data_IF_635488536474
#
_entry.id   IF_635488536474
#
_cell.length_a   1.000
_cell.length_b   1.000
_cell.length_c   1.000
_cell.angle_alpha   90.00
_cell.angle_beta   90.00
_cell.angle_gamma   90.00
#
_symmetry.space_group_name_H-M   'P 1'
#
loop_
_entity.id
_entity.type
_entity.pdbx_description
1 polymer ?
#
# COMPACT_ATOMS: atom_id res chain seq x y z
N UNK A 1 -3.46 2.47 26.75
CA UNK A 1 -2.86 2.66 25.42
C UNK A 1 -3.68 2.75 24.98
N UNK A 2 -3.70 3.74 24.11
CA UNK A 2 -5.15 4.71 22.80
C UNK A 2 -4.91 3.46 22.12
N UNK A 3 -5.85 2.89 21.11
CA UNK A 3 -5.82 1.72 20.06
C UNK A 3 -5.41 2.73 19.07
N UNK A 4 -4.47 3.12 18.26
CA UNK A 4 -4.68 3.79 16.85
C UNK A 4 -4.84 3.13 15.78
N UNK A 5 -5.15 3.19 14.33
CA UNK A 5 -5.24 2.43 13.60
C UNK A 5 -3.48 2.53 12.49
N UNK A 6 -2.75 3.35 13.27
CA UNK A 6 -1.56 3.10 12.63
C UNK A 6 -0.70 1.84 13.04
N UNK A 7 -1.07 1.05 14.39
CA UNK A 7 -0.66 0.21 14.54
C UNK A 7 -1.46 -1.29 13.76
N UNK A 8 -2.06 -1.38 13.09
CA UNK A 8 -3.03 -2.18 12.07
C UNK A 8 -2.35 -1.86 10.62
N UNK A 9 -1.11 -1.04 10.47
CA UNK A 9 -0.62 -1.00 9.38
C UNK A 9 0.04 -2.41 8.47
N UNK A 10 -0.58 -2.69 7.54
CA UNK A 10 -0.50 -3.80 6.43
C UNK A 10 -1.67 -4.70 6.76
N UNK A 11 -1.96 -4.38 7.64
CA UNK A 11 -3.34 -5.95 8.00
C UNK A 11 -4.65 -5.09 7.29
N UNK A 12 -4.63 -4.12 7.39
CA UNK A 12 -5.83 -3.44 6.88
C UNK A 12 -5.79 -2.18 6.00
N UNK A 13 -6.73 -2.33 5.01
CA UNK A 13 -7.23 -0.84 3.80
C UNK A 13 -8.14 0.14 4.61
N UNK A 14 -7.61 0.99 4.79
CA UNK A 14 -8.17 2.10 5.08
C UNK A 14 -8.92 2.96 4.03
N UNK A 15 -10.11 2.90 3.94
CA UNK A 15 -10.77 3.23 3.06
C UNK A 15 -11.58 5.00 3.17
N UNK A 16 -11.47 6.15 3.29
CA UNK A 16 -11.90 7.08 3.25
C UNK A 16 -13.05 8.04 1.97
N UNK A 17 -14.17 7.94 2.66
CA UNK A 17 -15.16 8.36 1.49
C UNK A 17 -16.10 9.50 2.17
N UNK A 18 -15.69 11.05 1.80
CA UNK A 18 -16.19 11.87 2.82
C UNK A 18 -15.70 11.81 4.07
N UNK A 19 -17.17 11.94 5.20
CA UNK A 19 -17.21 11.41 6.32
C UNK A 19 -16.63 10.25 6.77
N UNK A 20 -17.24 9.35 5.97
CA UNK A 20 -17.23 7.83 6.62
C UNK A 20 -15.73 7.06 6.19
N UNK A 21 -15.02 6.31 7.21
CA UNK A 21 -13.56 5.36 7.27
C UNK A 21 -14.31 4.35 7.01
N UNK A 22 -14.19 3.44 6.17
CA UNK A 22 -14.48 2.32 5.70
C UNK A 22 -12.95 1.33 6.40
N UNK A 23 -13.13 0.00 6.90
CA UNK A 23 -11.75 -0.59 7.30
C UNK A 23 -12.14 -2.26 6.47
N UNK A 24 -11.07 -2.40 5.93
CA UNK A 24 -11.21 -3.80 5.28
C UNK A 24 -9.92 -4.23 5.75
N UNK A 25 -10.21 -6.03 6.06
CA UNK A 25 -8.98 -6.55 6.24
C UNK A 25 -8.31 -7.00 4.92
N UNK A 26 -6.86 -6.95 5.02
CA UNK A 26 -6.08 -6.76 3.60
C UNK A 26 -4.57 -7.43 4.16
N UNK A 27 -4.27 -8.09 4.33
CA UNK A 27 -3.02 -8.21 5.08
C UNK A 27 -1.93 -8.68 4.25
N UNK A 28 -0.29 -8.07 4.42
CA UNK A 28 0.37 -8.03 3.83
C UNK A 28 0.75 -10.22 3.70
N UNK A 29 0.19 -11.11 4.71
CA UNK A 29 0.84 -12.17 4.55
C UNK A 29 -0.48 -13.07 3.81
N UNK A 30 -1.03 -12.52 3.40
CA UNK A 30 -1.90 -13.00 2.40
C UNK A 30 -1.26 -12.10 0.81
N UNK A 31 -0.57 -11.48 0.87
CA UNK A 31 -0.33 -11.38 -0.77
C UNK A 31 1.14 -11.94 -1.17
N UNK A 32 0.81 -12.14 -2.52
CA UNK A 32 2.02 -13.26 -3.24
C UNK A 32 3.40 -12.30 -2.90
N UNK A 33 4.22 -13.35 -3.24
CA UNK A 33 5.90 -13.47 -2.94
C UNK A 33 6.27 -12.29 -4.08
N UNK A 34 5.71 -12.60 -5.22
CA UNK A 34 6.45 -12.32 -6.63
C UNK A 34 5.61 -10.29 -6.00
N UNK A 35 6.20 -9.62 -6.33
CA UNK A 35 6.25 -8.11 -6.74
C UNK A 35 5.51 -7.70 -7.17
N UNK A 36 5.96 -8.18 -8.88
CA UNK A 36 4.32 -7.76 -9.95
C UNK A 36 2.79 -8.32 -9.68
N UNK A 37 2.92 -9.55 -9.10
CA UNK A 37 1.76 -10.26 -8.81
C UNK A 37 1.01 -9.41 -7.63
N UNK A 38 1.94 -8.84 -6.92
CA UNK A 38 1.45 -8.07 -5.54
C UNK A 38 0.91 -7.08 -5.74
N UNK A 39 1.69 -6.21 -6.64
CA UNK A 39 0.99 -4.73 -7.06
C UNK A 39 -0.07 -5.22 -8.12
N UNK A 40 -0.11 -5.79 -8.94
CA UNK A 40 -1.57 -6.43 -9.15
C UNK A 40 -2.84 -6.38 -8.68
N UNK A 41 -2.25 -7.22 -7.00
CA UNK A 41 -3.27 -7.25 -6.45
C UNK A 41 -3.58 -5.94 -5.47
N UNK A 42 -2.78 -4.88 -5.46
CA UNK A 42 -3.24 -3.99 -4.75
C UNK A 42 -3.40 -3.15 -5.78
N UNK A 43 -3.39 -2.98 -7.12
CA UNK A 43 -4.17 -2.00 -7.97
C UNK A 43 -5.39 -2.46 -8.15
N UNK A 44 -5.89 -3.82 -7.95
CA UNK A 44 -6.89 -4.29 -8.56
C UNK A 44 -7.99 -3.96 -7.23
N UNK A 45 -7.30 -3.72 -6.28
CA UNK A 45 -8.35 -3.44 -4.85
C UNK A 45 -8.49 -2.03 -4.45
N UNK A 46 -7.40 -1.31 -4.91
CA UNK A 46 -7.07 0.41 -4.93
C UNK A 46 -6.82 0.64 -5.85
N UNK A 47 -6.96 1.65 -6.71
CA UNK A 47 -6.57 2.27 -8.47
C UNK A 47 -5.42 3.00 -7.82
N UNK A 48 -5.56 4.13 -6.59
CA UNK A 48 -5.14 5.08 -6.77
C UNK A 48 -4.84 4.98 -4.84
N UNK A 49 -2.91 5.39 -5.02
CA UNK A 49 -2.64 4.76 -3.53
C UNK A 49 -1.76 6.14 -3.17
N UNK A 50 -1.66 6.54 -2.34
CA UNK A 50 -0.96 7.97 -1.07
C UNK A 50 0.31 6.57 -1.26
N UNK A 51 1.84 7.15 -1.06
CA UNK A 51 2.78 6.18 -0.33
C UNK A 51 2.55 5.63 0.83
N UNK A 52 2.37 6.44 2.19
CA UNK A 52 2.01 6.22 3.41
C UNK A 52 1.01 4.63 3.21
N UNK A 53 0.34 4.56 2.42
CA UNK A 53 -1.02 4.04 2.76
C UNK A 53 -0.28 2.71 1.85
N UNK A 54 0.60 2.66 0.99
CA UNK A 54 1.37 1.27 0.28
C UNK A 54 2.17 0.79 1.01
N UNK A 55 2.85 1.21 1.25
CA UNK A 55 4.54 1.40 1.87
C UNK A 55 4.85 0.27 2.79
N UNK A 56 3.90 -0.14 3.87
CA UNK A 56 3.58 -1.26 4.54
C UNK A 56 3.52 -2.29 3.87
N UNK A 57 2.55 -2.56 2.33
CA UNK A 57 2.60 -3.99 1.79
C UNK A 57 3.75 -4.06 0.70
N UNK A 58 4.70 -3.79 0.52
CA UNK A 58 5.69 -3.43 -0.30
C UNK A 58 7.26 -3.92 0.64
N UNK A 59 7.20 -3.39 1.96
CA UNK A 59 8.30 -3.55 3.03
C UNK A 59 9.50 -4.17 2.80
N UNK A 60 8.86 -5.39 2.89
CA UNK A 60 9.35 -6.72 2.74
C UNK A 60 9.75 -6.76 1.21
N UNK A 61 10.11 -5.85 0.47
CA UNK A 61 11.33 -6.26 -0.86
C UNK A 61 11.98 -5.25 -0.95
N UNK A 62 12.05 -4.04 0.31
CA UNK A 62 13.09 -3.30 -0.09
C UNK A 62 14.53 -3.92 1.11
N UNK A 63 15.90 -4.22 0.20
CA UNK A 63 16.57 -4.89 0.89
C UNK A 63 17.91 -4.09 0.16
N UNK A 64 19.19 -3.98 1.39
CA UNK A 64 20.41 -3.03 0.47
C UNK A 64 20.26 -3.35 -0.66
N UNK A 65 20.29 -2.35 -1.70
CA UNK A 65 20.45 -2.51 -3.16
C UNK A 65 19.01 -1.87 -3.93
N UNK A 66 17.83 -2.11 -3.56
CA UNK A 66 16.71 -1.83 -3.93
C UNK A 66 15.76 -0.67 -2.75
N UNK A 67 15.79 0.10 -3.37
CA UNK A 67 15.20 1.15 -2.93
C UNK A 67 13.56 1.04 -2.90
N UNK A 68 12.85 1.89 -2.42
CA UNK A 68 11.17 2.20 -1.85
C UNK A 68 10.79 2.92 -3.75
N UNK A 69 11.68 3.65 -3.48
CA UNK A 69 11.32 4.72 -4.81
C UNK A 69 11.90 3.87 -6.64
N UNK A 70 13.10 2.93 -6.32
CA UNK A 70 13.20 2.27 -7.80
C UNK A 70 12.33 1.33 -7.62
N UNK A 71 11.37 0.90 -7.06
CA UNK A 71 10.16 0.07 -6.89
C UNK A 71 8.97 0.53 -7.36
N UNK A 72 9.06 2.13 -6.81
CA UNK A 72 7.85 2.92 -7.27
C UNK A 72 7.46 2.84 -8.60
N UNK A 73 9.28 3.60 -9.39
CA UNK A 73 9.61 3.75 -10.53
C UNK A 73 8.75 2.63 -11.51
N UNK A 74 9.69 1.33 -11.01
CA UNK A 74 9.10 0.53 -11.87
C UNK A 74 7.92 -0.01 -12.29
N UNK A 75 6.88 -0.27 -11.24
CA UNK A 75 5.86 -0.75 -11.09
C UNK A 75 4.58 0.02 -10.97
N UNK A 76 4.35 1.30 -10.57
CA UNK A 76 4.10 2.42 -10.80
C UNK A 76 3.88 3.43 -11.39
N UNK A 77 2.93 4.22 -12.03
CA UNK A 77 3.01 5.42 -12.62
C UNK A 77 2.46 6.70 -11.32
N UNK A 78 3.32 7.65 -11.22
CA UNK A 78 3.27 8.83 -10.46
C UNK A 78 1.53 9.52 -11.34
N UNK A 79 0.66 10.06 -10.51
CA UNK A 79 -0.19 11.23 -10.97
C UNK A 79 0.24 12.13 -10.25
N UNK A 80 0.74 13.17 -10.14
CA UNK A 80 0.42 14.79 -9.41
C UNK A 80 -0.76 15.07 -9.82
N UNK A 81 -2.22 15.37 -9.02
CA UNK A 81 -2.56 16.25 -9.22
C UNK A 81 -2.27 17.70 -9.35
N UNK A 82 -2.11 18.00 -10.36
CA UNK A 82 -1.97 19.84 -10.18
C UNK A 82 -3.25 20.11 -9.51
N UNK A 83 -3.20 20.84 -8.61
CA UNK A 83 -4.07 21.94 -8.22
C UNK A 83 -3.96 22.85 -9.15
#
# INVERSE_FOLDING_TARGET
>A
MPASLDMLEGEVLIQKLGAETGIQAFSVSSLPYNLAKRFSVLFKERPKWAWKDRQPYIRDFIVPGLSAEGLLLKYTRRTQTNC
#
